data_IF_311267616315
#
_entry.id   IF_311267616315
#
_cell.length_a   1.000
_cell.length_b   1.000
_cell.length_c   1.000
_cell.angle_alpha   90.00
_cell.angle_beta   90.00
_cell.angle_gamma   90.00
#
_symmetry.space_group_name_H-M   'P 1'
#
loop_
_entity.id
_entity.type
_entity.pdbx_description
1 polymer ?
#
# COMPACT_ATOMS: atom_id res chain seq x y z
N UNK A 1 -21.27 30.06 12.08
CA UNK A 1 -20.82 28.80 12.06
C UNK A 1 -22.25 27.48 12.17
N UNK A 2 -21.54 26.78 11.36
CA UNK A 2 -22.18 25.92 10.81
C UNK A 2 -22.89 24.78 11.60
N UNK A 3 -23.75 24.12 11.71
CA UNK A 3 -24.52 23.12 12.61
C UNK A 3 -23.41 21.71 13.17
N UNK A 4 -22.36 21.58 12.44
CA UNK A 4 -21.62 20.68 12.14
C UNK A 4 -20.23 21.19 13.05
N UNK A 5 -19.86 22.40 13.03
CA UNK A 5 -18.75 22.99 14.07
C UNK A 5 -19.04 22.76 15.25
N UNK A 6 -20.32 23.25 16.01
CA UNK A 6 -20.41 23.30 17.00
C UNK A 6 -20.43 21.75 17.94
N UNK A 7 -21.05 20.69 16.89
CA UNK A 7 -21.04 19.52 17.33
C UNK A 7 -19.77 18.83 17.78
N UNK A 8 -18.86 19.14 16.20
CA UNK A 8 -17.73 18.79 16.50
C UNK A 8 -16.96 19.20 17.76
N UNK A 9 -16.95 20.98 18.27
CA UNK A 9 -16.35 21.81 19.68
C UNK A 9 -16.66 20.91 20.41
N UNK A 10 -18.32 20.69 20.51
CA UNK A 10 -18.62 20.00 22.14
C UNK A 10 -17.99 18.49 21.91
N UNK A 11 -17.78 17.53 21.13
CA UNK A 11 -16.70 16.47 21.02
C UNK A 11 -15.59 16.57 21.69
N UNK A 12 -14.49 17.84 21.33
CA UNK A 12 -13.22 17.84 21.41
C UNK A 12 -13.21 18.43 22.77
N UNK A 13 -14.29 19.08 23.03
CA UNK A 13 -14.27 19.59 24.75
C UNK A 13 -14.61 18.68 25.57
N UNK A 14 -15.22 17.58 25.05
CA UNK A 14 -15.52 16.56 26.09
C UNK A 14 -13.90 15.48 26.17
N UNK A 15 -13.90 15.02 24.71
CA UNK A 15 -12.15 14.50 24.93
C UNK A 15 -10.95 14.76 25.18
N UNK A 16 -11.08 16.20 25.77
CA UNK A 16 -10.29 17.15 26.43
C UNK A 16 -10.60 16.70 28.08
N UNK A 17 -11.34 16.95 28.33
CA UNK A 17 -12.30 16.65 29.75
C UNK A 17 -11.37 14.93 30.16
N UNK A 18 -12.01 14.51 29.43
CA UNK A 18 -11.66 13.04 29.53
C UNK A 18 -10.44 12.33 29.31
N UNK A 19 -9.60 13.52 29.46
CA UNK A 19 -7.69 12.95 28.47
C UNK A 19 -7.06 12.11 27.63
N UNK A 20 -8.27 12.10 26.99
CA UNK A 20 -8.44 11.11 25.96
C UNK A 20 -7.39 11.99 24.59
N UNK A 21 -7.20 13.22 24.27
CA UNK A 21 -6.11 13.79 23.84
C UNK A 21 -4.86 13.79 24.46
N UNK A 22 -4.96 13.50 25.74
CA UNK A 22 -3.19 13.42 26.20
C UNK A 22 -2.27 11.88 25.97
N UNK A 23 -1.01 11.91 25.56
CA UNK A 23 -0.61 10.72 25.89
C UNK A 23 -0.71 9.63 24.75
N UNK A 24 -1.09 10.48 23.47
CA UNK A 24 -1.30 9.70 22.20
C UNK A 24 -0.25 8.64 21.61
N UNK A 25 -0.79 7.79 21.38
CA UNK A 25 0.58 6.61 20.76
C UNK A 25 1.10 7.68 19.31
N UNK A 26 2.61 7.80 19.71
CA UNK A 26 3.01 8.45 18.66
C UNK A 26 2.87 10.30 18.90
N UNK A 27 2.75 10.65 20.41
CA UNK A 27 2.79 11.98 20.59
C UNK A 27 3.85 12.35 20.45
N UNK A 28 4.51 13.76 19.86
CA UNK A 28 5.85 13.95 20.13
C UNK A 28 6.85 13.31 18.69
N UNK A 29 6.37 12.46 18.20
CA UNK A 29 7.43 11.82 16.74
C UNK A 29 6.33 12.43 15.82
N UNK A 30 7.74 12.82 14.91
CA UNK A 30 7.31 12.88 13.53
C UNK A 30 6.31 12.00 12.92
N UNK A 31 5.42 12.89 12.28
CA UNK A 31 4.31 11.88 11.10
C UNK A 31 5.06 10.68 10.25
N UNK A 32 3.95 9.78 10.22
CA UNK A 32 4.63 8.57 9.39
C UNK A 32 5.08 9.14 7.77
N UNK A 33 5.96 8.93 7.07
CA UNK A 33 6.42 9.10 5.90
C UNK A 33 4.86 8.59 4.57
N UNK A 34 4.19 9.57 4.25
CA UNK A 34 2.79 8.85 3.52
C UNK A 34 3.02 9.61 2.53
N UNK A 35 3.56 9.56 1.58
CA UNK A 35 4.03 10.16 0.20
C UNK A 35 2.82 10.46 -0.69
N UNK A 36 1.66 9.05 -0.35
CA UNK A 36 0.83 8.82 -1.26
C UNK A 36 -0.35 9.34 -1.03
N UNK A 37 -0.79 9.89 0.29
CA UNK A 37 -1.90 10.03 1.15
C UNK A 37 -2.20 11.48 0.48
N UNK A 38 -1.40 12.30 0.03
CA UNK A 38 -1.12 13.91 -0.43
C UNK A 38 -2.03 13.38 -1.85
N UNK A 39 -1.78 12.61 -2.83
CA UNK A 39 -2.11 12.24 -3.80
C UNK A 39 -3.28 12.02 -4.54
N UNK A 40 -4.46 11.59 -3.53
CA UNK A 40 -5.40 10.77 -4.01
C UNK A 40 -6.40 11.27 -2.66
N UNK A 41 -7.73 11.32 -2.80
CA UNK A 41 -8.60 11.65 -1.87
C UNK A 41 -8.57 10.88 -0.79
N UNK A 42 -9.07 11.90 0.51
CA UNK A 42 -9.24 11.57 1.82
C UNK A 42 -9.91 10.32 2.37
N UNK A 43 -10.77 9.25 0.95
CA UNK A 43 -11.63 8.38 1.57
C UNK A 43 -10.48 7.37 0.82
N UNK A 44 -10.30 7.22 -0.25
CA UNK A 44 -9.25 6.61 -0.95
C UNK A 44 -7.41 6.65 0.49
N UNK A 45 -7.25 7.80 0.61
CA UNK A 45 -6.04 7.54 1.51
C UNK A 45 -5.83 6.78 2.87
N UNK A 46 -7.42 7.02 3.91
CA UNK A 46 -7.69 6.20 4.70
C UNK A 46 -7.75 4.54 4.38
N UNK A 47 -8.63 4.03 3.27
CA UNK A 47 -8.83 2.79 2.90
C UNK A 47 -7.00 2.51 2.93
N UNK A 48 -6.21 3.23 2.27
CA UNK A 48 -5.05 2.66 1.96
C UNK A 48 -4.23 2.36 3.10
N UNK A 49 -4.36 3.49 4.16
CA UNK A 49 -3.96 3.18 5.51
C UNK A 49 -4.05 2.49 6.33
N UNK A 50 -6.02 1.77 6.75
CA UNK A 50 -6.42 0.57 6.78
C UNK A 50 -5.28 -0.46 6.58
N UNK A 51 -5.31 -0.63 4.91
CA UNK A 51 -5.00 -1.80 4.83
C UNK A 51 -3.32 -2.34 4.60
N UNK A 52 -2.64 -0.57 4.92
CA UNK A 52 -1.37 -1.02 5.14
C UNK A 52 -1.30 -1.53 6.53
N UNK A 53 -1.61 -0.64 7.96
CA UNK A 53 -1.95 -1.08 8.79
C UNK A 53 -2.12 -2.21 9.57
N UNK A 54 -3.20 -2.95 8.11
CA UNK A 54 -3.34 -4.21 8.65
C UNK A 54 -2.13 -5.06 7.84
N UNK A 55 -1.26 -4.86 7.26
CA UNK A 55 0.02 -5.67 6.40
C UNK A 55 -0.63 -5.89 5.20
N UNK A 56 -1.63 -5.93 4.58
CA UNK A 56 -2.12 -6.25 3.29
C UNK A 56 -1.24 -5.31 2.17
N UNK A 57 -0.52 -6.51 2.09
CA UNK A 57 0.37 -6.53 0.36
C UNK A 57 0.09 -6.86 -0.77
N UNK A 58 -0.03 -5.40 -1.64
CA UNK A 58 -0.39 -5.49 -2.97
C UNK A 58 0.47 -6.81 -3.50
N UNK A 59 -0.79 -7.86 -4.53
CA UNK A 59 0.28 -9.23 -5.22
C UNK A 59 1.36 -8.65 -5.93
N UNK A 60 1.14 -7.60 -6.82
CA UNK A 60 2.53 -6.99 -7.38
C UNK A 60 3.53 -6.60 -6.58
N UNK A 61 3.68 -6.93 -5.72
CA UNK A 61 5.14 -6.52 -4.54
C UNK A 61 5.48 -8.13 -4.41
N UNK A 62 4.77 -9.20 -4.44
CA UNK A 62 5.49 -10.44 -4.45
C UNK A 62 5.75 -11.20 -5.51
N UNK A 63 4.65 -10.29 -6.74
CA UNK A 63 5.22 -11.32 -8.17
C UNK A 63 6.46 -10.44 -8.50
N UNK A 64 6.69 -8.89 -7.89
CA UNK A 64 7.99 -8.36 -8.34
C UNK A 64 9.26 -9.21 -8.15
N UNK A 65 8.93 -9.19 -6.63
CA UNK A 65 10.08 -10.16 -5.93
C UNK A 65 10.38 -11.72 -6.40
N UNK A 66 9.27 -12.20 -7.15
CA UNK A 66 9.52 -13.45 -7.46
C UNK A 66 9.93 -13.20 -9.32
N UNK A 67 9.59 -12.41 -9.89
CA UNK A 67 10.43 -12.06 -10.83
C UNK A 67 12.10 -11.48 -10.68
N UNK A 68 12.53 -10.46 -9.50
CA UNK A 68 13.41 -10.75 -9.54
C UNK A 68 14.68 -11.72 -9.00
N UNK A 69 14.11 -12.74 -8.43
CA UNK A 69 14.21 -13.87 -7.91
C UNK A 69 14.72 -15.09 -9.68
N UNK A 70 13.72 -15.04 -10.31
CA UNK A 70 13.82 -15.54 -11.44
C UNK A 70 15.13 -15.15 -12.12
N UNK A 71 15.57 -13.77 -12.45
CA UNK A 71 16.58 -13.07 -12.94
C UNK A 71 17.78 -13.76 -12.42
N UNK A 72 18.12 -13.48 -11.14
CA UNK A 72 18.95 -13.86 -10.81
C UNK A 72 19.39 -15.68 -10.69
N UNK A 73 18.52 -16.44 -10.48
CA UNK A 73 18.27 -17.51 -11.26
C UNK A 73 19.23 -17.66 -12.72
N UNK A 74 18.25 -17.25 -13.56
CA UNK A 74 18.45 -17.07 -14.65
C UNK A 74 19.81 -16.70 -15.13
N UNK A 75 20.74 -15.90 -14.83
CA UNK A 75 21.52 -15.18 -14.45
C UNK A 75 23.13 -16.40 -14.27
N UNK A 76 22.54 -16.87 -12.98
CA UNK A 76 23.51 -17.63 -12.85
C UNK A 76 23.88 -19.09 -13.36
N UNK A 77 22.30 -19.70 -13.84
CA UNK A 77 22.32 -20.81 -15.20
C UNK A 77 23.44 -20.67 -16.02
N UNK A 78 23.82 -22.33 -16.29
CA UNK A 78 24.45 -22.43 -17.87
C UNK A 78 23.89 -23.43 -18.75
N UNK A 79 22.63 -24.10 -18.22
CA UNK A 79 22.68 -24.66 -18.70
C UNK A 79 21.15 -24.70 -19.55
N UNK A 80 21.07 -24.56 -21.32
CA UNK A 80 20.46 -23.78 -22.01
C UNK A 80 19.19 -24.78 -21.68
N UNK A 81 18.63 -25.42 -21.91
CA UNK A 81 17.42 -26.40 -21.24
C UNK A 81 16.79 -25.16 -20.26
N UNK A 82 17.57 -25.61 -19.19
CA UNK A 82 16.88 -25.01 -17.40
C UNK A 82 16.72 -23.34 -17.97
N UNK A 83 17.69 -22.75 -18.59
CA UNK A 83 17.57 -21.20 -19.44
C UNK A 83 16.32 -20.72 -19.76
N UNK A 84 15.73 -21.75 -20.63
CA UNK A 84 14.90 -21.97 -21.66
C UNK A 84 13.63 -21.99 -20.51
N UNK A 85 13.49 -22.80 -19.87
CA UNK A 85 12.58 -23.12 -18.69
C UNK A 85 11.94 -21.47 -17.41
N UNK A 86 13.14 -20.95 -17.05
CA UNK A 86 13.55 -19.86 -16.52
C UNK A 86 13.03 -18.41 -17.63
N UNK A 87 12.94 -18.61 -18.65
CA UNK A 87 12.61 -17.61 -19.58
C UNK A 87 10.73 -18.02 -19.48
N UNK A 88 10.64 -19.12 -19.88
CA UNK A 88 9.03 -19.20 -19.70
C UNK A 88 8.83 -18.89 -18.64
N UNK A 89 8.72 -19.37 -17.31
CA UNK A 89 8.23 -18.90 -15.83
C UNK A 89 8.48 -17.30 -15.84
N UNK A 90 9.43 -16.45 -16.20
CA UNK A 90 9.65 -15.25 -16.11
C UNK A 90 8.50 -14.49 -16.98
N UNK A 91 8.23 -15.01 -18.04
CA UNK A 91 7.42 -14.54 -18.57
C UNK A 91 5.80 -14.49 -18.18
N UNK A 92 5.42 -15.76 -17.62
CA UNK A 92 4.11 -16.03 -16.82
C UNK A 92 4.06 -15.03 -15.65
N UNK A 93 5.38 -14.78 -15.09
CA UNK A 93 5.07 -13.68 -13.90
C UNK A 93 5.10 -12.53 -14.04
N UNK A 94 5.60 -11.82 -15.64
CA UNK A 94 5.55 -10.92 -15.83
C UNK A 94 3.77 -10.29 -16.30
N UNK A 95 3.52 -11.78 -16.96
CA UNK A 95 2.07 -11.50 -17.69
C UNK A 95 0.99 -11.80 -16.53
N UNK A 96 1.29 -12.03 -15.56
CA UNK A 96 0.54 -12.20 -14.23
C UNK A 96 0.59 -11.01 -13.12
N UNK A 97 1.88 -9.81 -13.38
CA UNK A 97 1.86 -8.65 -12.82
C UNK A 97 1.56 -7.73 -13.99
N UNK A 98 1.31 -8.05 -15.04
CA UNK A 98 0.50 -7.02 -15.82
C UNK A 98 -0.72 -6.76 -15.80
N UNK A 99 -1.20 -7.93 -15.91
CA UNK A 99 -2.75 -8.36 -14.99
C UNK A 99 -3.30 -7.52 -13.96
N UNK A 100 -2.34 -7.69 -12.89
CA UNK A 100 -2.61 -7.12 -11.27
C UNK A 100 -2.19 -4.85 -11.41
N UNK A 101 -1.61 -4.73 -12.30
CA UNK A 101 -1.49 -3.62 -12.64
C UNK A 101 -2.61 -2.84 -13.27
N UNK A 102 -2.81 -3.65 -14.42
CA UNK A 102 -4.17 -3.11 -14.87
C UNK A 102 -5.57 -3.07 -14.29
N UNK A 103 -5.60 -4.19 -13.62
CA UNK A 103 -7.20 -4.34 -12.44
C UNK A 103 -6.77 -2.62 -11.54
N UNK A 104 -5.34 -2.92 -10.99
CA UNK A 104 -5.12 -1.62 -10.31
C UNK A 104 -5.79 -0.28 -10.90
N UNK A 105 -5.29 -0.24 -11.94
CA UNK A 105 -5.12 1.14 -12.81
C UNK A 105 -6.36 1.24 -13.19
N UNK A 106 -7.78 0.13 -13.72
CA UNK A 106 -9.08 -0.06 -13.44
C UNK A 106 -9.77 0.38 -12.54
N UNK A 107 -9.43 0.59 -11.29
CA UNK A 107 -10.05 0.49 -9.83
C UNK A 107 -9.62 2.33 -9.94
N UNK A 108 -8.46 2.53 -9.91
CA UNK A 108 -8.54 4.21 -9.66
C UNK A 108 -8.89 5.06 -10.78
N UNK A 109 -9.53 4.48 -11.74
CA UNK A 109 -9.92 5.42 -12.74
C UNK A 109 -11.11 6.05 -12.68
N UNK A 110 -12.09 5.67 -11.82
CA UNK A 110 -13.44 6.26 -11.45
C UNK A 110 -13.55 7.27 -10.22
#
# INVERSE_FOLDING_TARGET
MQRWDRIAESRLRKAEADGSLSNLSGAGKPLPDRPDAGLVDTGTAVGHRIMAEAGALPREISLKKELQALREQYAAESDPVAKKALMARMAEVQMRLGMEQDARRAFFRT
#
